data_IF_495122071905
#
_entry.id   IF_495122071905
#
_cell.length_a   1.000
_cell.length_b   1.000
_cell.length_c   1.000
_cell.angle_alpha   90.00
_cell.angle_beta   90.00
_cell.angle_gamma   90.00
#
_symmetry.space_group_name_H-M   'P 1'
#
loop_
_entity.id
_entity.type
_entity.pdbx_description
1 polymer ?
#
# COMPACT_ATOMS: atom_id res chain seq x y z
N UNK A 1 -51.46 39.92 24.53
CA UNK A 1 -50.73 38.58 23.60
C UNK A 1 -50.78 38.08 22.71
N UNK A 2 -51.58 38.15 22.08
CA UNK A 2 -52.37 37.22 20.39
C UNK A 2 -52.23 37.94 19.34
N UNK A 3 -51.93 39.19 19.67
CA UNK A 3 -50.98 40.28 18.04
C UNK A 3 -50.10 39.90 17.58
N UNK A 4 -48.87 39.76 18.88
CA UNK A 4 -47.49 38.84 18.63
C UNK A 4 -47.29 37.99 18.16
N UNK A 5 -48.26 36.77 18.75
CA UNK A 5 -47.75 35.50 17.92
C UNK A 5 -48.35 35.47 16.79
N UNK A 6 -49.56 35.79 16.08
CA UNK A 6 -49.96 35.70 14.52
C UNK A 6 -49.02 36.78 13.76
N UNK A 7 -48.41 37.48 14.45
CA UNK A 7 -47.39 38.22 13.02
C UNK A 7 -46.24 37.85 13.13
N UNK A 8 -45.79 36.61 14.39
CA UNK A 8 -44.41 36.10 14.35
C UNK A 8 -44.42 34.78 13.45
N UNK A 9 -46.30 34.09 13.12
CA UNK A 9 -46.23 33.22 12.35
C UNK A 9 -46.42 33.34 10.79
N UNK A 10 -46.79 34.74 10.93
CA UNK A 10 -47.06 35.39 8.84
C UNK A 10 -45.63 35.21 8.90
N UNK A 11 -44.66 35.70 9.47
CA UNK A 11 -43.26 36.20 9.10
C UNK A 11 -42.49 34.79 8.72
N UNK A 12 -42.75 33.97 9.70
CA UNK A 12 -42.16 32.34 9.65
C UNK A 12 -42.67 31.69 8.49
N UNK A 13 -43.63 32.06 8.15
CA UNK A 13 -44.40 30.99 7.22
C UNK A 13 -44.41 31.66 5.62
N UNK A 14 -44.32 33.35 5.59
CA UNK A 14 -43.31 34.13 4.52
C UNK A 14 -41.92 33.91 4.02
N UNK A 15 -41.30 33.62 4.92
CA UNK A 15 -40.05 33.22 5.31
C UNK A 15 -39.58 31.56 4.59
N UNK A 16 -40.53 30.53 4.88
CA UNK A 16 -40.18 29.52 4.49
C UNK A 16 -40.50 29.55 3.09
N UNK A 17 -41.67 29.80 2.82
CA UNK A 17 -42.25 30.00 1.24
C UNK A 17 -41.85 30.58 -0.18
N UNK A 18 -40.93 31.81 0.69
CA UNK A 18 -39.55 32.38 -0.26
C UNK A 18 -38.52 31.87 -0.46
N UNK A 19 -38.14 30.54 0.44
CA UNK A 19 -36.79 30.05 0.10
C UNK A 19 -36.58 29.08 0.47
N UNK A 20 -37.87 28.28 0.07
CA UNK A 20 -37.97 26.66 0.55
C UNK A 20 -37.52 25.82 -1.06
N UNK A 21 -38.04 26.61 -1.75
CA UNK A 21 -37.80 26.28 -3.42
C UNK A 21 -36.36 26.55 -3.92
N UNK A 22 -35.38 27.02 -3.31
CA UNK A 22 -34.34 26.94 -3.69
C UNK A 22 -33.39 25.85 -2.64
N UNK A 23 -34.00 25.45 -0.90
CA UNK A 23 -33.35 24.33 -0.71
C UNK A 23 -33.87 23.03 -0.84
N UNK A 24 -35.08 23.00 -1.43
CA UNK A 24 -35.24 22.01 -2.28
C UNK A 24 -34.63 21.65 -3.42
N UNK A 25 -34.77 22.64 -3.97
CA UNK A 25 -33.58 22.48 -5.98
C UNK A 25 -31.83 22.14 -4.94
N UNK A 26 -31.25 22.32 -3.78
CA UNK A 26 -30.08 21.94 -3.26
C UNK A 26 -30.36 20.56 -3.04
N UNK A 27 -31.38 20.36 -2.38
CA UNK A 27 -31.93 18.72 -1.68
C UNK A 27 -31.43 17.66 -3.18
N UNK A 28 -32.09 18.19 -4.11
CA UNK A 28 -32.24 17.26 -5.29
C UNK A 28 -30.67 17.04 -5.56
N UNK A 29 -29.96 18.28 -6.26
CA UNK A 29 -28.79 18.85 -6.54
C UNK A 29 -27.66 17.80 -5.53
N UNK A 30 -28.02 17.65 -4.50
CA UNK A 30 -26.94 16.96 -3.49
C UNK A 30 -27.27 15.80 -3.54
N UNK A 31 -28.57 15.09 -3.54
CA UNK A 31 -29.18 13.67 -3.70
C UNK A 31 -28.47 12.93 -5.11
N UNK A 32 -28.12 13.38 -6.46
CA UNK A 32 -28.42 13.66 -7.53
C UNK A 32 -26.68 12.94 -7.33
N UNK A 33 -26.07 13.68 -6.92
CA UNK A 33 -24.55 14.13 -6.72
C UNK A 33 -24.10 12.55 -5.72
N UNK A 34 -24.75 12.55 -4.56
CA UNK A 34 -24.44 11.60 -3.43
C UNK A 34 -24.58 10.11 -4.36
N UNK A 35 -25.88 9.99 -5.44
CA UNK A 35 -25.99 8.18 -5.65
C UNK A 35 -25.39 8.44 -7.11
N UNK A 36 -24.68 9.46 -7.54
CA UNK A 36 -23.17 9.20 -8.46
C UNK A 36 -22.14 9.80 -9.04
N UNK A 37 -21.84 10.48 -8.35
CA UNK A 37 -20.61 11.23 -7.73
C UNK A 37 -21.33 12.80 -9.00
N UNK A 38 -20.58 14.07 -8.53
CA UNK A 38 -20.12 14.94 -9.56
C UNK A 38 -20.36 15.25 -10.79
N UNK A 39 -19.88 13.85 -11.50
CA UNK A 39 -19.94 13.34 -13.20
C UNK A 39 -21.42 13.62 -13.52
N UNK A 40 -22.35 13.07 -12.91
CA UNK A 40 -23.75 13.40 -13.57
C UNK A 40 -24.57 14.05 -13.25
N UNK A 41 -24.08 15.50 -12.67
CA UNK A 41 -24.43 16.93 -12.78
C UNK A 41 -24.13 17.36 -14.17
N UNK A 42 -25.24 17.94 -15.13
CA UNK A 42 -24.47 18.75 -16.07
C UNK A 42 -24.04 19.97 -15.37
N UNK A 43 -23.74 20.60 -16.54
CA UNK A 43 -22.91 22.53 -16.35
C UNK A 43 -23.84 23.45 -15.44
N UNK A 44 -25.03 23.18 -16.07
CA UNK A 44 -25.97 24.59 -15.07
C UNK A 44 -26.76 23.96 -14.02
N UNK A 45 -26.53 22.72 -13.42
CA UNK A 45 -26.84 21.41 -12.16
C UNK A 45 -25.57 22.01 -11.75
N UNK A 46 -24.39 21.72 -11.82
CA UNK A 46 -23.03 21.85 -11.21
C UNK A 46 -22.93 23.68 -10.46
N UNK A 47 -23.41 24.39 -11.73
CA UNK A 47 -23.32 25.83 -11.44
C UNK A 47 -24.55 26.46 -10.16
N UNK A 48 -25.44 25.64 -10.51
CA UNK A 48 -26.88 25.94 -9.81
C UNK A 48 -26.14 25.65 -8.00
N UNK A 49 -25.81 24.30 -8.72
CA UNK A 49 -25.34 23.47 -6.79
C UNK A 49 -24.76 24.55 -6.24
N UNK A 50 -23.98 25.52 -6.44
CA UNK A 50 -23.02 26.15 -6.03
C UNK A 50 -24.08 27.47 -5.64
N UNK A 51 -24.76 28.10 -6.11
CA UNK A 51 -25.36 29.42 -6.01
C UNK A 51 -26.45 29.04 -5.00
N UNK A 52 -27.21 28.03 -5.37
CA UNK A 52 -28.16 26.93 -4.17
C UNK A 52 -27.63 27.10 -3.04
N UNK A 53 -26.16 26.55 -2.86
CA UNK A 53 -25.61 26.03 -1.20
C UNK A 53 -25.65 27.54 -1.02
N UNK A 54 -24.81 28.55 -1.61
CA UNK A 54 -24.84 30.14 -0.70
C UNK A 54 -26.36 30.63 -0.16
N UNK A 55 -26.81 30.22 -1.17
CA UNK A 55 -28.66 31.05 -0.80
C UNK A 55 -28.68 30.04 0.71
N UNK A 56 -28.71 28.77 1.09
CA UNK A 56 -29.40 28.01 2.27
C UNK A 56 -28.06 28.39 3.27
N UNK A 57 -26.85 28.46 3.19
CA UNK A 57 -25.82 29.16 4.02
C UNK A 57 -26.56 30.33 4.50
N UNK A 58 -27.14 31.39 3.99
CA UNK A 58 -27.53 32.42 3.76
C UNK A 58 -28.79 32.39 4.63
N UNK A 59 -29.98 31.58 4.42
CA UNK A 59 -31.16 31.06 4.87
C UNK A 59 -30.80 30.72 6.22
N UNK A 60 -29.62 29.74 6.86
CA UNK A 60 -29.53 29.36 7.85
C UNK A 60 -28.93 30.46 8.53
N UNK A 61 -28.16 30.96 8.30
CA UNK A 61 -27.86 32.80 9.00
C UNK A 61 -28.74 33.22 9.61
N UNK A 62 -29.65 33.69 8.63
CA UNK A 62 -30.94 34.52 8.79
C UNK A 62 -31.95 33.23 9.94
N UNK A 63 -32.08 31.93 9.92
CA UNK A 63 -32.89 31.45 10.67
C UNK A 63 -32.17 31.55 11.65
N UNK A 64 -31.43 31.30 11.77
CA UNK A 64 -30.23 31.52 13.21
C UNK A 64 -30.92 33.27 14.37
N UNK A 65 -30.67 34.17 13.37
CA UNK A 65 -30.65 35.29 13.69
C UNK A 65 -31.84 35.64 14.34
N UNK A 66 -33.23 35.23 13.41
CA UNK A 66 -34.12 35.67 14.16
C UNK A 66 -35.15 34.23 14.73
N UNK A 67 -34.11 33.26 15.74
CA UNK A 67 -34.68 32.55 16.30
C UNK A 67 -36.02 31.37 15.91
N UNK A 68 -35.61 30.88 14.31
CA UNK A 68 -36.68 29.89 13.97
C UNK A 68 -36.74 28.68 14.64
N UNK A 69 -37.40 28.17 14.33
CA UNK A 69 -37.99 26.59 14.98
C UNK A 69 -36.92 25.58 14.93
N UNK A 70 -36.25 25.03 15.90
CA UNK A 70 -35.26 23.83 15.90
C UNK A 70 -35.42 22.95 14.85
N UNK A 71 -36.52 22.47 13.82
CA UNK A 71 -36.67 21.54 13.44
C UNK A 71 -36.17 22.22 11.99
N UNK A 72 -36.76 23.29 11.61
CA UNK A 72 -35.80 24.31 10.40
C UNK A 72 -34.47 24.37 10.35
N UNK A 73 -33.76 25.08 11.56
CA UNK A 73 -32.58 24.75 11.85
C UNK A 73 -32.02 23.69 11.38
N UNK A 74 -32.13 22.59 12.09
CA UNK A 74 -31.26 20.85 11.84
C UNK A 74 -31.37 21.01 10.51
N UNK A 75 -33.23 21.39 9.59
CA UNK A 75 -32.57 21.09 8.15
C UNK A 75 -31.89 21.44 7.36
N UNK A 76 -31.58 22.84 8.05
CA UNK A 76 -31.08 23.42 6.58
C UNK A 76 -29.40 23.49 7.50
N UNK A 77 -29.13 23.32 8.56
CA UNK A 77 -27.61 22.98 8.70
C UNK A 77 -27.36 21.16 8.03
N UNK A 78 -27.98 20.53 8.36
CA UNK A 78 -27.59 19.06 7.37
C UNK A 78 -27.93 19.23 5.98
N UNK A 79 -28.31 19.95 5.62
CA UNK A 79 -28.62 20.36 3.90
C UNK A 79 -26.93 21.23 3.30
N UNK A 80 -27.11 21.73 4.15
CA UNK A 80 -25.42 22.48 4.17
C UNK A 80 -24.49 21.91 4.26
N UNK A 81 -24.21 20.94 5.44
CA UNK A 81 -23.09 20.11 5.66
C UNK A 81 -23.66 19.33 4.61
N UNK A 82 -24.12 18.42 3.66
CA UNK A 82 -23.88 17.50 2.43
C UNK A 82 -23.71 18.39 1.71
N UNK A 83 -24.12 19.58 1.35
CA UNK A 83 -24.03 20.35 0.16
C UNK A 83 -22.17 20.74 0.38
N UNK A 84 -21.62 20.82 1.67
CA UNK A 84 -20.28 21.56 1.32
C UNK A 84 -19.75 19.88 1.07
N UNK A 85 -19.59 18.55 1.63
CA UNK A 85 -19.12 17.65 1.55
C UNK A 85 -18.87 17.17 -0.28
N UNK A 86 -20.23 17.46 -1.18
CA UNK A 86 -20.27 17.34 -2.47
C UNK A 86 -19.61 18.41 -3.17
N UNK A 87 -19.44 19.50 -2.57
CA UNK A 87 -18.86 20.86 -3.08
C UNK A 87 -17.27 20.74 -3.29
N UNK A 88 -16.55 20.72 -2.03
CA UNK A 88 -15.01 20.84 -1.34
C UNK A 88 -14.37 19.58 -0.94
N UNK A 89 -15.24 18.95 -0.83
CA UNK A 89 -14.71 16.98 -0.45
C UNK A 89 -13.93 16.78 -1.65
N UNK A 90 -12.76 15.88 -1.94
CA UNK A 90 -12.26 15.25 -2.85
C UNK A 90 -13.27 13.78 -2.48
N UNK A 91 -14.03 14.20 -4.05
CA UNK A 91 -14.99 12.78 -4.97
C UNK A 91 -14.15 11.70 -5.62
N UNK A 92 -13.06 11.61 -4.64
CA UNK A 92 -12.34 10.58 -5.48
C UNK A 92 -12.88 8.84 -5.14
N UNK A 93 -13.32 7.89 -6.11
CA UNK A 93 -14.14 6.77 -5.49
C UNK A 93 -12.64 6.12 -5.02
N UNK A 94 -13.02 4.87 -4.04
CA UNK A 94 -12.19 4.28 -3.54
C UNK A 94 -11.17 3.05 -4.50
N UNK A 95 -12.41 2.60 -5.92
CA UNK A 95 -12.26 2.33 -6.87
C UNK A 95 -11.10 3.20 -7.77
N UNK A 96 -11.47 4.12 -7.72
CA UNK A 96 -10.48 5.34 -8.50
C UNK A 96 -9.04 5.50 -8.34
N UNK A 97 -8.68 5.51 -7.12
CA UNK A 97 -7.59 5.43 -6.12
C UNK A 97 -6.74 4.02 -6.58
N UNK A 98 -7.45 3.02 -6.12
CA UNK A 98 -7.18 1.54 -6.07
C UNK A 98 -6.21 1.46 -7.90
N UNK A 99 -7.22 2.04 -9.05
CA UNK A 99 -7.24 2.34 -10.60
C UNK A 99 -5.97 2.78 -10.86
N UNK A 100 -5.76 3.89 -10.17
CA UNK A 100 -4.33 5.05 -10.16
C UNK A 100 -3.41 4.67 -9.82
N UNK A 101 -3.13 3.68 -8.53
CA UNK A 101 -2.48 2.74 -7.85
C UNK A 101 -1.70 1.83 -8.61
N UNK A 102 -2.67 0.93 -8.68
CA UNK A 102 -2.32 -0.44 -9.75
C UNK A 102 -1.89 0.53 -11.33
N UNK A 103 -2.56 1.37 -12.05
CA UNK A 103 -2.22 1.02 -13.35
C UNK A 103 -1.11 2.47 -13.42
N UNK A 104 -0.70 3.56 -12.89
CA UNK A 104 0.24 4.45 -12.99
C UNK A 104 1.01 4.54 -11.84
N UNK A 105 0.52 4.39 -10.67
CA UNK A 105 1.17 4.54 -8.82
C UNK A 105 2.27 3.36 -9.40
N UNK A 106 2.04 2.48 -8.96
CA UNK A 106 3.41 1.39 -8.66
C UNK A 106 4.33 0.96 -9.52
N UNK A 107 3.63 1.40 -11.42
CA UNK A 107 4.98 1.29 -12.53
C UNK A 107 5.84 2.65 -12.24
N UNK A 108 5.31 3.81 -11.86
CA UNK A 108 6.21 4.75 -11.51
C UNK A 108 6.98 5.07 -10.66
N UNK A 109 6.15 4.70 -9.84
CA UNK A 109 7.37 4.27 -8.29
C UNK A 109 8.38 3.12 -8.22
N UNK A 110 7.97 2.28 -9.46
CA UNK A 110 9.75 1.29 -9.98
C UNK A 110 10.40 1.43 -10.55
N UNK A 111 9.58 2.91 -12.01
CA UNK A 111 10.72 3.35 -12.63
C UNK A 111 11.07 4.19 -12.35
N UNK A 112 11.17 5.01 -11.35
CA UNK A 112 11.84 6.35 -10.40
C UNK A 112 12.55 5.42 -9.06
N UNK A 113 12.25 4.42 -9.03
CA UNK A 113 13.29 3.40 -7.95
C UNK A 113 14.48 2.69 -8.78
N UNK A 114 14.49 2.96 -9.84
CA UNK A 114 15.25 2.03 -11.15
C UNK A 114 16.77 1.99 -10.30
N UNK A 115 17.61 3.00 -10.04
CA UNK A 115 19.09 2.36 -9.73
C UNK A 115 19.07 1.74 -7.83
N UNK A 116 18.04 2.19 -6.90
CA UNK A 116 17.94 1.47 -5.87
C UNK A 116 17.76 0.08 -6.49
N UNK A 117 16.60 -0.26 -6.40
CA UNK A 117 16.11 -1.61 -7.48
C UNK A 117 17.61 -2.26 -7.87
N UNK A 118 18.74 -2.11 -8.68
CA UNK A 118 19.52 -2.55 -8.96
C UNK A 118 20.55 -3.08 -8.23
N UNK A 119 20.70 -1.58 -7.62
CA UNK A 119 21.77 -2.01 -6.04
C UNK A 119 21.32 -3.11 -5.27
N UNK A 120 19.69 -3.27 -5.04
CA UNK A 120 19.64 -3.99 -4.32
C UNK A 120 19.63 -5.58 -5.18
N UNK A 121 19.21 -5.59 -5.98
CA UNK A 121 19.84 -7.18 -6.82
C UNK A 121 21.51 -7.25 -7.10
N UNK A 122 21.76 -6.47 -7.38
CA UNK A 122 23.24 -6.64 -7.28
C UNK A 122 23.88 -7.15 -5.66
N UNK A 123 23.67 -6.79 -4.60
CA UNK A 123 23.47 -7.00 -3.33
C UNK A 123 23.58 -8.11 -3.30
N UNK A 124 21.92 -8.64 -3.58
CA UNK A 124 21.76 -10.41 -3.66
C UNK A 124 22.67 -11.12 -4.81
N UNK A 125 22.60 -10.53 -6.00
CA UNK A 125 23.39 -11.34 -6.53
C UNK A 125 24.97 -11.40 -5.99
N UNK A 126 25.68 -10.56 -5.98
CA UNK A 126 26.88 -10.44 -5.33
C UNK A 126 27.52 -11.54 -3.81
N UNK A 127 26.34 -11.12 -3.18
CA UNK A 127 25.98 -12.02 -1.81
C UNK A 127 26.20 -13.95 -2.59
N UNK A 128 25.42 -13.62 -3.42
CA UNK A 128 24.73 -15.49 -3.87
C UNK A 128 26.24 -16.10 -4.60
N UNK A 129 26.69 -15.03 -5.71
CA UNK A 129 28.32 -15.29 -5.76
C UNK A 129 28.91 -15.92 -4.99
N UNK A 130 29.14 -15.01 -3.45
CA UNK A 130 30.52 -15.19 -2.58
C UNK A 130 29.98 -16.43 -1.58
N UNK A 131 28.49 -16.86 -1.78
CA UNK A 131 28.23 -17.56 -0.90
C UNK A 131 28.41 -19.15 -1.39
N UNK A 132 28.33 -18.99 -2.65
CA UNK A 132 28.47 -19.99 -3.80
C UNK A 132 29.84 -20.45 -3.60
N UNK A 133 30.83 -19.59 -3.82
CA UNK A 133 32.40 -19.95 -4.44
C UNK A 133 33.03 -19.94 -2.72
N UNK A 134 32.36 -19.63 -1.52
CA UNK A 134 32.95 -19.91 -0.43
C UNK A 134 32.47 -22.03 -0.21
N UNK A 135 30.78 -21.65 -0.48
CA UNK A 135 30.73 -23.31 -0.60
C UNK A 135 31.47 -23.90 -1.52
N UNK A 136 31.58 -23.98 -2.34
CA UNK A 136 32.43 -24.89 -3.52
C UNK A 136 33.69 -24.69 -3.22
N UNK A 137 34.28 -23.95 -2.32
CA UNK A 137 35.89 -24.01 -2.19
C UNK A 137 36.23 -24.79 -1.09
N UNK A 138 35.50 -24.16 0.19
CA UNK A 138 35.26 -25.51 1.51
C UNK A 138 33.85 -25.40 2.28
N UNK A 139 33.30 -26.50 2.35
CA UNK A 139 31.74 -26.88 2.31
C UNK A 139 31.30 -27.10 3.61
N UNK A 140 32.21 -26.07 4.30
CA UNK A 140 32.20 -26.07 6.39
C UNK A 140 31.39 -24.15 6.23
N UNK A 141 31.74 -23.95 5.15
CA UNK A 141 31.01 -22.37 5.08
C UNK A 141 29.41 -22.77 5.13
N UNK A 142 29.39 -23.36 4.74
CA UNK A 142 27.43 -23.63 4.67
C UNK A 142 26.59 -23.51 5.74
N UNK A 143 27.65 -24.12 6.97
CA UNK A 143 27.36 -23.28 8.39
C UNK A 143 27.27 -22.41 8.88
N UNK A 144 28.12 -21.57 8.07
CA UNK A 144 28.42 -20.03 8.48
C UNK A 144 26.90 -19.42 8.18
N UNK A 145 26.51 -19.53 6.59
CA UNK A 145 25.70 -18.49 5.90
C UNK A 145 24.13 -19.24 6.13
N UNK A 146 23.80 -21.00 6.45
CA UNK A 146 22.66 -21.88 6.76
C UNK A 146 22.75 -22.02 7.69
N UNK A 147 21.49 -21.57 8.81
CA UNK A 147 21.49 -22.04 9.98
C UNK A 147 20.80 -23.32 9.83
N UNK A 148 20.89 -24.50 10.65
CA UNK A 148 19.85 -25.56 10.96
C UNK A 148 18.57 -25.27 10.70
N UNK A 149 18.01 -24.41 11.02
CA UNK A 149 16.24 -25.07 10.75
C UNK A 149 15.91 -24.03 9.34
N UNK A 150 17.18 -23.24 8.27
CA UNK A 150 16.84 -22.60 7.41
C UNK A 150 17.53 -23.91 6.28
N UNK A 151 18.44 -25.07 6.76
CA UNK A 151 18.69 -26.27 5.87
C UNK A 151 18.07 -26.65 5.60
N UNK A 152 16.87 -27.03 6.52
CA UNK A 152 15.46 -28.46 6.60
C UNK A 152 16.48 -30.02 6.09
N UNK A 153 17.71 -29.77 7.07
CA UNK A 153 18.28 -31.02 6.65
C UNK A 153 19.30 -31.69 5.52
N UNK A 154 19.29 -30.29 4.49
CA UNK A 154 20.05 -30.48 3.53
C UNK A 154 21.65 -29.70 3.66
N UNK A 155 22.05 -29.88 3.45
CA UNK A 155 23.58 -29.74 3.67
C UNK A 155 24.90 -30.56 2.65
N UNK A 156 25.80 -29.90 3.21
CA UNK A 156 27.29 -30.73 2.60
C UNK A 156 27.18 -31.92 2.93
N UNK A 157 26.50 -32.66 4.07
CA UNK A 157 26.75 -34.19 4.37
C UNK A 157 25.36 -34.54 3.67
N UNK A 158 24.59 -33.99 3.42
CA UNK A 158 23.40 -34.83 2.44
C UNK A 158 23.87 -35.91 1.40
N UNK A 159 23.30 -37.20 1.14
CA UNK A 159 23.56 -37.57 -0.09
C UNK A 159 22.70 -36.98 -1.19
N UNK A 160 23.41 -37.56 -2.24
CA UNK A 160 22.39 -37.14 -3.71
C UNK A 160 21.28 -37.19 -3.71
N UNK A 161 20.58 -38.83 -3.48
CA UNK A 161 19.16 -39.11 -3.38
C UNK A 161 18.29 -38.57 -2.09
N UNK A 162 18.83 -37.73 -1.41
CA UNK A 162 18.41 -36.98 -0.09
C UNK A 162 18.07 -35.63 -0.89
N UNK A 163 19.14 -35.14 -1.61
CA UNK A 163 18.68 -33.81 -2.27
C UNK A 163 17.93 -33.91 -3.30
N UNK A 164 17.94 -34.57 -4.28
CA UNK A 164 17.25 -34.82 -5.12
C UNK A 164 15.86 -34.99 -4.77
N UNK A 165 15.95 -35.83 -4.05
CA UNK A 165 14.58 -36.03 -3.23
C UNK A 165 13.59 -34.91 -2.70
N UNK A 166 14.22 -33.92 -2.32
CA UNK A 166 13.95 -32.58 -1.67
C UNK A 166 13.46 -32.05 -2.93
N UNK A 167 13.89 -32.23 -4.10
CA UNK A 167 13.41 -31.75 -5.23
C UNK A 167 12.36 -31.64 -5.68
N UNK A 168 12.15 -33.17 -5.67
CA UNK A 168 10.48 -33.76 -6.70
C UNK A 168 10.19 -34.66 -5.62
N UNK A 169 10.90 -34.57 -4.60
CA UNK A 169 9.77 -35.97 -3.88
C UNK A 169 8.65 -35.69 -3.39
N UNK A 170 7.78 -36.00 -4.94
CA UNK A 170 6.08 -36.85 -4.15
C UNK A 170 6.45 -38.06 -3.06
N UNK A 171 6.39 -37.85 -1.56
CA UNK A 171 6.29 -38.99 -0.98
C UNK A 171 4.65 -39.35 -1.01
N UNK A 172 3.88 -40.60 -0.94
CA UNK A 172 3.01 -40.78 -0.89
C UNK A 172 2.26 -40.32 0.34
N UNK A 173 1.24 -39.35 0.10
CA UNK A 173 0.77 -38.71 1.52
C UNK A 173 1.06 -37.30 1.84
N UNK A 174 2.23 -36.87 0.97
CA UNK A 174 3.05 -35.74 1.13
C UNK A 174 2.48 -34.11 0.65
N UNK A 175 1.10 -33.67 -0.09
CA UNK A 175 0.32 -32.79 -0.08
C UNK A 175 0.18 -32.09 1.19
N UNK A 176 -0.02 -32.53 2.07
CA UNK A 176 0.18 -31.47 3.27
C UNK A 176 1.48 -31.17 3.66
N UNK A 177 2.38 -31.89 3.47
CA UNK A 177 4.17 -31.82 3.68
C UNK A 177 4.36 -30.65 2.53
N UNK A 178 4.56 -30.54 1.98
CA UNK A 178 4.71 -29.54 0.25
C UNK A 178 3.99 -28.64 0.62
N UNK A 179 2.79 -28.44 0.88
CA UNK A 179 2.05 -27.41 0.94
C UNK A 179 1.83 -26.55 2.78
N UNK A 180 3.14 -27.17 3.26
CA UNK A 180 3.65 -26.83 4.98
C UNK A 180 4.95 -26.06 4.30
N UNK A 181 5.43 -26.69 3.77
CA UNK A 181 6.80 -26.42 3.79
C UNK A 181 6.58 -24.95 2.65
N UNK A 182 5.96 -25.09 1.23
CA UNK A 182 5.48 -23.82 0.83
C UNK A 182 5.12 -22.77 1.82
N UNK A 183 4.07 -23.03 2.58
CA UNK A 183 3.71 -21.98 3.30
C UNK A 183 4.71 -21.45 4.35
N UNK A 184 5.52 -21.92 4.93
CA UNK A 184 6.67 -22.02 5.69
C UNK A 184 7.55 -20.71 5.33
N UNK A 185 7.95 -21.69 3.97
CA UNK A 185 9.11 -20.43 3.02
C UNK A 185 8.39 -19.01 2.86
N UNK A 186 6.87 -19.41 2.48
CA UNK A 186 6.59 -17.90 1.86
C UNK A 186 6.09 -16.94 3.18
N UNK A 187 5.76 -17.32 4.14
CA UNK A 187 5.88 -16.55 5.50
C UNK A 187 7.10 -16.17 6.06
N UNK A 188 7.90 -16.90 6.18
CA UNK A 188 9.09 -16.94 6.42
C UNK A 188 10.20 -15.72 5.39
N UNK A 189 9.98 -15.88 4.13
CA UNK A 189 10.56 -14.62 2.87
C UNK A 189 9.57 -13.53 3.08
N UNK A 190 8.25 -13.71 3.30
CA UNK A 190 7.82 -11.95 3.83
C UNK A 190 7.93 -11.51 5.04
N UNK A 191 8.27 -12.27 5.95
CA UNK A 191 9.09 -11.69 7.82
C UNK A 191 9.94 -11.05 6.92
N UNK A 192 10.91 -11.27 6.29
CA UNK A 192 12.13 -10.69 5.31
C UNK A 192 12.28 -10.12 4.57
N UNK A 193 11.27 -9.81 3.97
CA UNK A 193 10.73 -8.50 3.18
C UNK A 193 10.58 -7.36 3.74
N UNK A 194 9.55 -7.67 4.88
CA UNK A 194 9.01 -6.59 5.90
C UNK A 194 10.47 -5.82 6.63
N UNK A 195 11.23 -6.99 7.45
CA UNK A 195 12.29 -6.61 8.01
C UNK A 195 13.35 -5.77 7.36
N UNK A 196 13.46 -6.24 5.70
CA UNK A 196 14.44 -5.41 5.08
C UNK A 196 13.72 -4.39 4.71
N UNK A 197 12.66 -3.57 4.39
CA UNK A 197 12.15 -3.01 4.45
C UNK A 197 12.31 -1.68 5.66
N UNK A 198 11.95 -2.25 6.06
CA UNK A 198 11.39 -1.25 7.89
C UNK A 198 13.02 -1.20 8.11
N UNK A 199 14.26 -2.00 8.35
CA UNK A 199 15.13 -1.51 9.11
C UNK A 199 16.06 -0.44 7.53
N UNK A 200 15.39 -0.48 6.46
CA UNK A 200 15.99 0.78 5.99
C UNK A 200 15.48 2.66 6.25
N UNK A 201 15.11 2.57 7.33
CA UNK A 201 14.91 3.92 8.21
C UNK A 201 16.51 4.07 8.97
N UNK A 202 17.09 3.22 9.40
CA UNK A 202 18.36 2.91 10.02
C UNK A 202 20.31 3.56 8.51
N UNK A 203 19.74 4.65 8.34
CA UNK A 203 20.10 4.96 7.01
C UNK A 203 20.78 3.48 5.57
N UNK A 204 19.64 2.76 5.12
CA UNK A 204 19.74 1.97 4.77
C UNK A 204 20.83 0.62 4.63
N UNK A 205 21.32 1.15 5.69
CA UNK A 205 22.45 -0.44 6.07
C UNK A 205 22.28 -1.52 6.06
N UNK A 206 21.57 -1.99 7.22
CA UNK A 206 20.96 -3.16 7.95
C UNK A 206 19.87 -3.62 6.28
N UNK A 207 19.64 -2.85 5.58
CA UNK A 207 18.68 -3.26 4.15
C UNK A 207 19.46 -3.90 3.79
N UNK A 208 21.06 -3.23 3.27
CA UNK A 208 22.18 -4.10 1.99
C UNK A 208 22.62 -5.08 2.71
N UNK A 209 23.00 -5.02 4.22
CA UNK A 209 23.73 -6.22 4.98
C UNK A 209 22.58 -7.64 4.90
N UNK A 210 21.31 -7.16 5.03
CA UNK A 210 20.38 -8.21 5.17
C UNK A 210 19.88 -8.40 4.18
N UNK A 211 19.88 -8.24 2.51
CA UNK A 211 20.07 -8.09 1.64
C UNK A 211 20.90 -9.17 0.85
N UNK A 212 22.03 -8.55 1.37
CA UNK A 212 23.56 -9.58 1.10
C UNK A 212 23.50 -10.90 1.51
N UNK A 213 23.26 -11.08 2.71
CA UNK A 213 22.97 -12.33 3.60
C UNK A 213 22.16 -13.21 2.88
N UNK A 214 21.20 -12.60 2.33
CA UNK A 214 20.02 -13.28 2.13
C UNK A 214 20.50 -14.25 0.53
N UNK A 215 21.36 -13.44 -0.08
CA UNK A 215 22.24 -13.65 -1.06
C UNK A 215 23.36 -14.70 -0.77
N UNK A 216 23.69 -14.56 0.20
CA UNK A 216 25.23 -15.59 0.55
C UNK A 216 24.09 -16.95 0.85
N UNK A 217 22.86 -16.80 1.31
CA UNK A 217 22.42 -18.39 1.96
C UNK A 217 21.92 -19.08 0.92
N UNK A 218 21.01 -18.34 -0.48
CA UNK A 218 21.07 -18.79 -1.96
C UNK A 218 22.34 -19.23 -2.46
N UNK A 219 23.15 -19.32 -2.26
CA UNK A 219 24.39 -19.02 -2.99
C UNK A 219 25.00 -20.34 -2.48
N UNK A 220 25.03 -20.55 -1.16
CA UNK A 220 25.52 -21.48 -0.48
C UNK A 220 24.89 -22.73 -0.59
N UNK A 221 23.16 -22.75 -0.44
CA UNK A 221 22.62 -23.47 -0.57
C UNK A 221 22.08 -24.31 -2.11
N UNK A 222 22.83 -23.35 -3.23
CA UNK A 222 22.48 -23.96 -4.51
C UNK A 222 24.28 -24.38 -5.04
N UNK A 223 25.38 -24.35 -4.04
CA UNK A 223 26.65 -25.00 -3.94
C UNK A 223 26.32 -26.34 -3.56
N UNK A 224 25.76 -27.02 -2.51
CA UNK A 224 25.39 -27.90 -2.01
C UNK A 224 24.78 -29.08 -3.00
N UNK A 225 23.75 -28.42 -3.88
CA UNK A 225 23.33 -29.20 -4.97
C UNK A 225 24.28 -29.00 -6.24
N UNK A 226 25.05 -27.83 -6.59
CA UNK A 226 25.66 -28.23 -7.43
C UNK A 226 26.78 -29.28 -7.40
N UNK A 227 27.26 -29.19 -5.95
CA UNK A 227 28.30 -30.21 -5.68
C UNK A 227 27.87 -31.72 -5.74
N UNK A 228 26.63 -32.18 -5.59
CA UNK A 228 25.58 -33.35 -5.70
C UNK A 228 25.50 -33.84 -6.95
N UNK A 229 25.94 -32.92 -7.74
CA UNK A 229 25.71 -32.88 -9.45
C UNK A 229 24.48 -32.72 -9.80
N UNK A 230 23.81 -31.65 -9.27
CA UNK A 230 22.02 -31.51 -9.21
C UNK A 230 21.83 -29.82 -9.54
N UNK A 231 23.34 -29.30 -9.85
CA UNK A 231 23.13 -27.74 -10.36
C UNK A 231 21.98 -27.22 -10.94
N UNK A 232 21.45 -28.23 -12.45
CA UNK A 232 20.46 -27.54 -12.81
C UNK A 232 19.18 -28.07 -12.27
N UNK A 233 18.91 -29.16 -11.69
CA UNK A 233 17.70 -29.04 -10.78
C UNK A 233 17.04 -28.48 -9.63
N UNK A 234 18.30 -28.08 -8.92
CA UNK A 234 18.18 -26.80 -8.15
C UNK A 234 17.76 -25.32 -8.63
N UNK A 235 18.74 -25.17 -9.97
CA UNK A 235 18.43 -24.04 -10.73
C UNK A 235 16.93 -23.85 -11.48
N UNK A 236 16.43 -24.63 -11.53
CA UNK A 236 14.96 -25.16 -12.29
C UNK A 236 13.58 -25.04 -11.28
N UNK A 237 13.77 -25.71 -10.46
CA UNK A 237 13.45 -25.56 -8.73
C UNK A 237 13.17 -24.02 -8.09
N UNK A 238 14.13 -23.38 -8.03
CA UNK A 238 14.84 -21.90 -7.50
C UNK A 238 13.94 -21.02 -8.99
N UNK A 239 14.05 -20.79 -9.96
CA UNK A 239 13.42 -20.62 -10.86
C UNK A 239 11.63 -20.40 -11.07
N UNK A 240 10.79 -21.34 -10.58
CA UNK A 240 9.44 -21.56 -9.89
C UNK A 240 9.66 -20.71 -9.02
N UNK A 241 10.32 -21.08 -7.89
CA UNK A 241 9.46 -20.12 -6.66
C UNK A 241 10.71 -19.21 -6.28
N UNK A 242 11.52 -18.91 -6.41
CA UNK A 242 12.81 -18.14 -6.14
C UNK A 242 12.42 -16.72 -7.18
N UNK A 243 12.15 -16.64 -7.94
CA UNK A 243 11.64 -15.13 -8.95
C UNK A 243 11.06 -14.60 -7.87
N UNK A 244 9.22 -14.74 -7.87
CA UNK A 244 8.65 -13.99 -6.62
C UNK A 244 9.37 -13.42 -5.21
N UNK A 245 10.21 -14.38 -4.94
CA UNK A 245 10.49 -14.47 -3.44
C UNK A 245 11.83 -13.38 -3.89
N UNK A 246 12.62 -13.57 -4.40
CA UNK A 246 14.00 -12.75 -4.46
C UNK A 246 13.88 -11.66 -4.77
N UNK A 247 12.57 -11.32 -5.77
CA UNK A 247 12.38 -10.23 -6.25
C UNK A 247 11.59 -8.93 -5.50
N UNK A 248 10.84 -9.89 -5.02
CA UNK A 248 10.04 -9.06 -3.44
C UNK A 248 10.87 -8.69 -2.32
N UNK A 249 12.30 -9.40 -1.95
CA UNK A 249 13.26 -9.00 -1.13
C UNK A 249 13.77 -8.01 -1.70
N UNK A 250 14.65 -7.73 -2.87
CA UNK A 250 15.12 -6.38 -3.69
C UNK A 250 14.03 -5.52 -3.43
N UNK A 251 12.62 -5.89 -4.08
CA UNK A 251 11.74 -4.69 -3.98
C UNK A 251 11.84 -3.61 -2.59
N UNK A 252 11.98 -4.92 -1.66
CA UNK A 252 11.45 -4.24 -0.41
C UNK A 252 12.47 -3.69 0.47
N UNK A 253 14.19 -4.29 -0.07
CA UNK A 253 15.43 -3.44 -0.01
C UNK A 253 15.38 -1.62 -0.38
N UNK A 254 14.66 -2.20 -1.81
CA UNK A 254 14.77 -0.57 -2.61
C UNK A 254 14.30 0.62 -1.56
N UNK A 255 12.76 -0.21 -1.47
CA UNK A 255 11.82 0.73 -0.53
C UNK A 255 12.53 0.86 0.66
N UNK A 256 13.27 -0.04 1.44
CA UNK A 256 13.87 0.50 3.17
C UNK A 256 15.16 1.56 2.46
N UNK A 257 15.69 1.18 1.37
CA UNK A 257 17.08 2.25 0.93
C UNK A 257 16.66 3.59 0.67
N UNK A 258 14.79 3.57 -0.06
CA UNK A 258 14.68 5.00 -0.13
C UNK A 258 14.53 5.46 1.21
N UNK A 259 13.56 5.15 2.47
CA UNK A 259 13.78 5.46 3.55
C UNK A 259 15.08 5.93 3.98
N UNK A 260 15.81 5.47 4.33
CA UNK A 260 17.28 5.20 4.69
C UNK A 260 17.88 6.64 3.88
N UNK A 261 17.83 6.76 2.92
CA UNK A 261 18.60 7.64 2.04
C UNK A 261 17.46 9.34 2.21
N UNK A 262 16.31 8.76 2.71
CA UNK A 262 15.22 10.34 2.67
C UNK A 262 15.81 10.83 4.05
N UNK A 263 16.16 10.24 5.33
CA UNK A 263 16.78 10.45 6.06
C UNK A 263 18.33 11.04 6.63
N UNK A 264 19.37 10.39 5.64
CA UNK A 264 20.76 10.97 5.27
C UNK A 264 20.46 11.65 4.40
N UNK A 265 19.97 12.07 3.38
CA UNK A 265 20.34 13.10 2.57
C UNK A 265 18.96 13.95 2.18
N UNK A 266 18.04 14.49 3.49
CA UNK A 266 16.54 15.45 3.13
C UNK A 266 16.73 16.07 1.78
N UNK A 267 17.90 17.02 1.95
CA UNK A 267 18.14 17.97 1.10
C UNK A 267 17.37 19.19 1.66
N UNK A 268 16.74 19.95 1.47
CA UNK A 268 15.90 21.14 2.01
C UNK A 268 14.89 20.77 2.87
N UNK A 269 14.54 19.68 2.65
CA UNK A 269 13.26 18.91 3.60
C UNK A 269 14.00 19.02 5.12
N UNK A 270 12.53 18.71 5.66
CA UNK A 270 12.83 18.26 6.90
C UNK A 270 12.81 16.80 6.92
N UNK A 271 13.67 15.90 7.96
CA UNK A 271 13.29 14.14 7.84
C UNK A 271 11.80 13.78 8.13
N UNK A 272 11.13 14.14 8.76
CA UNK A 272 9.23 14.52 8.76
C UNK A 272 9.20 14.74 7.66
N UNK A 273 9.60 15.51 6.69
CA UNK A 273 8.71 15.72 5.61
C UNK A 273 9.01 14.99 4.82
N UNK A 274 10.27 14.78 4.62
CA UNK A 274 11.37 13.84 3.41
C UNK A 274 11.04 12.62 3.31
N UNK A 275 9.98 11.64 4.36
CA UNK A 275 9.67 10.60 4.67
C UNK A 275 8.18 10.45 4.15
N UNK A 276 7.49 11.75 4.19
CA UNK A 276 5.83 12.09 4.07
C UNK A 276 5.52 12.04 2.39
N UNK A 277 5.00 10.71 2.32
CA UNK A 277 4.15 10.54 1.06
C UNK A 277 3.80 11.66 0.41
N UNK A 278 4.61 11.90 -1.12
CA UNK A 278 4.32 13.31 -1.63
C UNK A 278 3.29 12.88 -2.78
N UNK A 279 1.83 13.07 -1.83
CA UNK A 279 0.92 13.26 -2.38
C UNK A 279 0.61 14.54 -2.90
N UNK A 280 1.42 14.81 -4.73
CA UNK A 280 0.91 15.85 -5.25
C UNK A 280 0.49 15.45 -6.80
#
# INVERSE_FOLDING_TARGET
MTDTTISSDLRSVRFRREREPGWTRLEELVAKAEAGGMAKLNFDEARDLTSTYRQTVNSLSVAREISMDQALLNYLDNLAARAYLVIYAPQASIRSLLARLFVSGIPQAFRRSGPVLLIGFALMFIGALIGYALVMQDSSWYYTFVPGELAGGRGPSSSREMLEGSLYGDVPGSQNTLASFATYLFSHNTQVAILVFALGVFWALPTALLTFYNGTVIGAFFAVFTQAGLGFDVFAWLSIHGVTEISAICVAAAGGAQLGLAILLPGDLSRADALAPAWA
#
